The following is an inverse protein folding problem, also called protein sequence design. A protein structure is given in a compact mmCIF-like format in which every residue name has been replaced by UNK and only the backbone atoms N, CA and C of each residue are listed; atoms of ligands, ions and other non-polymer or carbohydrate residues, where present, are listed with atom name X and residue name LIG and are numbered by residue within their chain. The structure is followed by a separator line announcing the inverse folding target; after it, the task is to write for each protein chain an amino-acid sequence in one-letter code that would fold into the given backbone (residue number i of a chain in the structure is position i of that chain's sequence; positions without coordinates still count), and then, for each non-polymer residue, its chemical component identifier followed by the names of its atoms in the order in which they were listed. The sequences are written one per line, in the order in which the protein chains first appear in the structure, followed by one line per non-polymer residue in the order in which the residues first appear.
data_IF_421024218994
#
_entry.id   IF_421024218994
#
_cell.length_a   1.000
_cell.length_b   1.000
_cell.length_c   1.000
_cell.angle_alpha   90.00
_cell.angle_beta   90.00
_cell.angle_gamma   90.00
#
_symmetry.space_group_name_H-M   'P 1'
#
loop_
_entity.id
_entity.type
_entity.pdbx_description
1 polymer ?
#
# COMPACT_ATOMS: atom_id res chain seq x y z
N UNK A 1 4.69 -36.09 43.27
CA UNK A 1 5.08 -35.48 42.16
C UNK A 1 4.18 -34.62 41.29
N UNK A 2 4.97 -33.11 41.42
CA UNK A 2 4.32 -31.37 41.50
C UNK A 2 4.70 -31.02 39.85
N UNK A 3 3.80 -30.75 39.44
CA UNK A 3 3.86 -29.79 38.25
C UNK A 3 3.17 -28.95 38.60
N UNK A 4 3.36 -27.54 39.18
CA UNK A 4 2.82 -26.19 39.01
C UNK A 4 2.95 -25.69 37.53
N UNK A 5 1.59 -25.55 36.80
CA UNK A 5 1.44 -24.95 35.70
C UNK A 5 1.63 -23.51 36.16
N UNK A 6 2.77 -22.61 35.50
CA UNK A 6 2.79 -21.54 35.22
C UNK A 6 1.72 -20.70 34.13
N UNK A 7 1.38 -19.90 35.00
CA UNK A 7 0.44 -18.88 34.23
C UNK A 7 1.00 -18.03 33.33
N UNK A 8 0.85 -18.03 31.95
CA UNK A 8 1.66 -17.09 31.43
C UNK A 8 0.64 -16.04 30.86
N UNK A 9 1.22 -15.01 31.91
CA UNK A 9 0.60 -13.63 31.86
C UNK A 9 0.35 -12.94 30.18
N UNK A 10 -0.51 -13.23 29.70
CA UNK A 10 -0.53 -12.24 28.35
C UNK A 10 -0.13 -10.71 28.59
N UNK A 11 1.35 -11.08 27.78
CA UNK A 11 2.04 -9.39 27.64
C UNK A 11 0.91 -8.50 27.17
N UNK A 12 0.11 -7.34 27.22
CA UNK A 12 -0.37 -6.17 27.00
C UNK A 12 0.37 -5.68 25.75
N UNK A 13 0.02 -6.32 24.87
CA UNK A 13 1.03 -5.64 23.37
C UNK A 13 1.18 -4.09 23.42
N UNK A 14 2.03 -3.40 23.37
CA UNK A 14 1.41 -2.07 23.41
C UNK A 14 0.31 -1.74 22.46
N UNK A 15 -0.52 -1.48 22.13
CA UNK A 15 -1.09 -0.41 20.53
C UNK A 15 -0.64 0.24 20.43
N UNK A 16 0.57 0.23 19.36
CA UNK A 16 0.95 1.56 19.03
C UNK A 16 -0.05 2.30 18.05
N UNK A 17 -0.88 3.22 18.91
CA UNK A 17 -1.49 4.32 18.82
C UNK A 17 -0.93 4.83 17.49
N UNK A 18 -1.52 4.44 16.27
CA UNK A 18 -0.99 4.68 14.50
C UNK A 18 -1.73 6.59 14.69
N UNK A 19 -0.37 7.40 15.18
CA UNK A 19 -0.80 8.82 15.41
C UNK A 19 -1.01 9.10 13.74
N UNK A 20 -2.58 9.27 13.57
CA UNK A 20 -3.63 10.29 12.38
C UNK A 20 -2.64 11.13 12.60
N UNK A 21 -1.50 11.22 11.74
CA UNK A 21 -0.58 12.66 11.42
C UNK A 21 -2.01 13.51 10.46
N UNK A 22 -1.92 14.70 10.68
CA UNK A 22 -3.15 15.29 9.37
C UNK A 22 -2.33 14.92 7.91
N UNK A 23 -2.98 13.81 7.26
CA UNK A 23 -2.40 13.78 5.58
C UNK A 23 -2.47 15.21 5.06
N UNK A 24 -1.56 16.00 4.97
CA UNK A 24 -1.37 16.88 4.17
C UNK A 24 -2.19 16.76 2.64
N UNK A 25 -3.02 17.66 1.66
CA UNK A 25 -4.41 17.10 0.48
C UNK A 25 -2.44 16.87 -0.37
N UNK A 26 -2.34 15.73 -0.48
CA UNK A 26 -1.59 15.40 -1.74
C UNK A 26 -1.90 15.95 -2.92
N UNK A 27 -1.87 16.71 -3.36
CA UNK A 27 -1.68 17.61 -5.10
C UNK A 27 -0.84 16.96 -6.03
N UNK A 28 -0.98 15.62 -6.95
CA UNK A 28 -0.61 15.28 -7.90
C UNK A 28 -1.05 15.70 -9.12
N UNK A 29 0.25 16.27 -9.72
CA UNK A 29 -0.36 16.94 -11.22
C UNK A 29 -0.58 15.35 -12.29
N UNK A 30 -0.74 15.76 -13.55
CA UNK A 30 -1.52 14.94 -14.11
C UNK A 30 -0.20 13.99 -14.85
N UNK A 31 0.95 14.57 -14.97
CA UNK A 31 2.34 13.80 -15.60
C UNK A 31 2.77 13.01 -14.31
N UNK A 32 2.57 13.13 -13.23
CA UNK A 32 2.96 12.52 -11.91
C UNK A 32 2.00 11.76 -12.16
N UNK A 33 0.90 11.53 -11.72
CA UNK A 33 0.12 10.48 -12.33
C UNK A 33 0.27 8.86 -12.60
N UNK A 34 0.74 9.67 -14.08
CA UNK A 34 0.89 9.05 -15.17
C UNK A 34 2.04 8.03 -14.71
N UNK A 35 3.01 8.83 -14.13
CA UNK A 35 4.41 8.22 -13.74
C UNK A 35 3.86 7.26 -12.61
N UNK A 36 3.45 7.50 -11.70
CA UNK A 36 2.81 6.92 -11.20
C UNK A 36 2.01 5.91 -11.04
N UNK A 37 0.89 5.80 -12.27
CA UNK A 37 0.18 4.69 -13.00
C UNK A 37 1.43 2.91 -13.32
N UNK A 38 2.68 3.90 -14.22
CA UNK A 38 3.58 3.15 -14.91
C UNK A 38 4.47 2.66 -13.70
N UNK A 39 4.85 2.92 -12.75
CA UNK A 39 5.86 2.38 -11.47
C UNK A 39 4.85 1.15 -11.06
N UNK A 40 3.56 1.24 -10.38
CA UNK A 40 2.78 0.43 -10.28
C UNK A 40 2.22 -0.84 -11.09
N UNK A 41 2.28 -0.20 -12.37
CA UNK A 41 1.53 -1.70 -13.26
C UNK A 41 2.87 -2.37 -13.28
N UNK A 42 4.40 -1.60 -13.64
CA UNK A 42 5.54 -2.85 -13.61
C UNK A 42 5.52 -3.21 -12.55
N UNK A 43 5.33 -2.70 -10.80
CA UNK A 43 5.51 -3.44 -9.83
C UNK A 43 4.86 -5.03 -9.51
N UNK A 44 3.31 -4.70 -10.55
CA UNK A 44 2.32 -5.43 -10.88
C UNK A 44 2.67 -6.78 -11.63
N UNK A 45 3.14 -6.44 -12.56
CA UNK A 45 3.77 -7.28 -13.83
C UNK A 45 5.06 -8.19 -13.31
N UNK A 46 6.16 -7.52 -12.72
CA UNK A 46 7.52 -7.89 -12.10
C UNK A 46 7.27 -8.55 -10.96
N UNK A 47 6.21 -8.84 -10.24
CA UNK A 47 5.32 -9.93 -9.50
C UNK A 47 5.53 -10.91 -9.70
N UNK A 48 4.69 -10.96 -11.14
CA UNK A 48 4.28 -12.52 -11.54
C UNK A 48 5.65 -13.14 -12.82
N UNK A 49 6.12 -12.05 -13.12
CA UNK A 49 6.81 -12.23 -14.20
C UNK A 49 7.85 -11.56 -14.64
N UNK A 50 8.92 -11.77 -14.92
CA UNK A 50 10.02 -10.92 -15.45
C UNK A 50 9.72 -10.17 -16.75
N UNK A 51 9.28 -8.57 -16.14
CA UNK A 51 9.27 -7.57 -17.48
C UNK A 51 9.96 -6.82 -17.20
N UNK A 52 10.45 -5.91 -18.39
CA UNK A 52 11.37 -4.79 -18.43
C UNK A 52 10.00 -3.38 -18.19
N UNK A 53 10.51 -2.33 -17.89
CA UNK A 53 9.71 -0.91 -17.75
C UNK A 53 9.23 -0.63 -18.61
N UNK A 54 7.42 -0.47 -18.82
CA UNK A 54 7.08 -0.10 -19.78
C UNK A 54 6.44 -1.19 -20.60
N UNK A 55 6.61 -2.72 -20.29
CA UNK A 55 6.11 -3.65 -21.10
C UNK A 55 5.46 -4.73 -20.35
N UNK A 56 4.27 -3.88 -19.26
CA UNK A 56 3.23 -4.26 -18.72
C UNK A 56 1.84 -4.38 -19.30
N UNK A 57 0.77 -5.35 -19.07
CA UNK A 57 0.22 -5.36 -19.45
C UNK A 57 -0.93 -4.30 -19.60
N UNK A 58 -2.17 -4.22 -20.51
CA UNK A 58 -3.16 -3.29 -20.50
C UNK A 58 -3.97 -3.74 -19.04
N UNK A 59 -4.04 -5.02 -18.55
CA UNK A 59 -4.69 -5.19 -17.42
C UNK A 59 -3.76 -4.97 -15.81
N UNK A 60 -2.32 -4.85 -16.06
CA UNK A 60 -1.41 -4.36 -14.63
C UNK A 60 -1.52 -3.06 -14.35
N UNK A 61 -2.12 -2.10 -16.22
CA UNK A 61 -2.36 -1.16 -16.17
C UNK A 61 -3.42 -0.44 -15.84
N UNK A 62 -4.64 -1.13 -16.00
CA UNK A 62 -6.00 -0.66 -15.22
C UNK A 62 -6.21 -0.95 -13.98
N UNK A 63 -5.32 -1.73 -13.31
CA UNK A 63 -5.06 -2.35 -12.15
C UNK A 63 -4.28 -0.99 -11.12
N UNK A 64 -3.80 -0.89 -11.68
CA UNK A 64 -2.65 0.51 -11.28
C UNK A 64 -3.80 1.91 -10.91
N UNK A 65 -4.13 1.88 -12.24
CA UNK A 65 -5.28 3.13 -12.35
C UNK A 65 -5.79 3.50 -11.17
N UNK A 66 -6.62 1.71 -11.07
CA UNK A 66 -7.85 2.05 -10.32
C UNK A 66 -7.04 1.88 -8.68
N UNK A 67 -5.96 1.47 -8.45
CA UNK A 67 -4.93 1.79 -7.13
C UNK A 67 -4.82 3.31 -6.64
N UNK A 68 -4.49 4.00 -8.00
CA UNK A 68 -3.68 5.43 -7.55
C UNK A 68 -4.71 6.59 -7.25
N UNK A 69 -6.01 5.94 -8.16
CA UNK A 69 -7.30 7.08 -8.39
C UNK A 69 -8.02 6.40 -6.74
N UNK A 70 -7.76 5.50 -5.72
CA UNK A 70 -8.25 5.13 -4.99
C UNK A 70 -7.32 6.12 -3.64
N UNK A 71 -6.40 5.77 -3.99
CA UNK A 71 -5.77 6.56 -3.07
C UNK A 71 -5.44 8.52 -2.93
N UNK A 72 -5.10 8.93 -4.07
CA UNK A 72 -5.54 10.27 -4.40
C UNK A 72 -6.78 10.66 -4.39
N UNK A 73 -7.87 10.15 -4.30
CA UNK A 73 -9.55 10.25 -3.90
C UNK A 73 -9.72 10.34 -2.31
N UNK A 74 -8.90 9.02 -1.40
CA UNK A 74 -8.66 9.18 -0.21
C UNK A 74 -7.62 10.52 0.33
N UNK A 75 -6.90 10.95 -0.09
CA UNK A 75 -5.91 11.85 0.06
C UNK A 75 -6.72 13.50 -0.07
N UNK A 76 -7.57 13.63 -0.99
CA UNK A 76 -8.29 14.61 -1.33
C UNK A 76 -9.90 15.26 -0.22
N UNK A 77 -10.26 13.37 0.34
CA UNK A 77 -11.34 13.92 1.29
C UNK A 77 -10.42 14.69 2.39
N UNK A 78 -10.04 15.68 2.97
CA UNK A 78 -10.10 16.47 3.73
C UNK A 78 -11.15 17.87 3.72
#
# INVERSE_FOLDING_TARGET
MTAKRGTRKAGTRPATRRVKRPAEAIVVSKEEERHLIEDVAYFHAEHYRHVEPGQYREQDRRQAEGEIKAVLKRCRKR
#
